data_IF_813062342864
#
_entry.id   IF_813062342864
#
_cell.length_a   1.000
_cell.length_b   1.000
_cell.length_c   1.000
_cell.angle_alpha   90.00
_cell.angle_beta   90.00
_cell.angle_gamma   90.00
#
_symmetry.space_group_name_H-M   'P 1'
#
loop_
_entity.id
_entity.type
_entity.pdbx_description
1 polymer ?
#
# COMPACT_ATOMS: atom_id res chain seq x y z
N UNK A 1 -30.45 -2.58 32.90
CA UNK A 1 -29.81 -2.45 32.62
C UNK A 1 -28.83 -3.32 31.17
N UNK A 2 -29.01 -2.69 30.25
CA UNK A 2 -28.49 -2.78 28.26
C UNK A 2 -27.51 -3.17 28.17
N UNK A 3 -26.90 -4.21 28.04
CA UNK A 3 -25.13 -4.46 27.66
C UNK A 3 -25.19 -3.77 25.98
N UNK A 4 -24.26 -2.75 26.19
CA UNK A 4 -23.92 -2.43 24.89
C UNK A 4 -23.16 -3.69 23.86
N UNK A 5 -23.91 -3.30 22.54
CA UNK A 5 -23.95 -4.03 21.32
C UNK A 5 -22.67 -3.62 20.71
N UNK A 6 -21.75 -4.78 20.06
CA UNK A 6 -20.60 -4.02 18.94
C UNK A 6 -21.34 -3.87 17.73
N UNK A 7 -22.77 -4.06 17.46
CA UNK A 7 -23.48 -3.89 15.99
C UNK A 7 -24.10 -2.34 16.05
N UNK A 8 -24.23 -1.78 17.22
CA UNK A 8 -24.49 -0.06 16.94
C UNK A 8 -23.66 0.42 17.65
N UNK A 9 -22.19 0.25 17.32
CA UNK A 9 -21.31 0.80 17.72
C UNK A 9 -20.79 1.59 16.08
N UNK A 10 -20.74 2.91 16.51
CA UNK A 10 -20.12 4.02 15.25
C UNK A 10 -18.56 4.55 15.81
N UNK A 11 -18.10 4.40 14.68
CA UNK A 11 -16.88 5.45 14.26
C UNK A 11 -16.78 6.04 13.63
N UNK A 12 -16.74 8.07 13.82
CA UNK A 12 -16.74 8.97 13.65
C UNK A 12 -15.06 9.27 12.99
N UNK A 13 -14.86 10.12 11.98
CA UNK A 13 -13.61 9.89 11.75
C UNK A 13 -13.23 10.90 10.78
N UNK A 14 -12.50 12.69 11.55
CA UNK A 14 -12.23 13.89 10.51
C UNK A 14 -10.51 13.97 11.07
N UNK A 15 -9.99 14.78 9.76
CA UNK A 15 -8.78 15.21 10.14
C UNK A 15 -8.61 16.57 10.99
N UNK A 16 -8.09 16.61 11.94
CA UNK A 16 -7.59 17.75 12.34
C UNK A 16 -6.87 19.11 12.00
N UNK A 17 -7.22 20.29 11.81
CA UNK A 17 -6.46 21.05 11.80
C UNK A 17 -4.94 21.63 12.55
N UNK A 18 -5.38 21.64 13.82
CA UNK A 18 -4.30 21.28 14.51
C UNK A 18 -4.04 20.28 15.87
N UNK A 19 -2.97 19.69 16.03
CA UNK A 19 -2.55 18.57 16.86
C UNK A 19 -3.21 18.78 18.48
N UNK A 20 -4.52 17.71 18.17
CA UNK A 20 -4.90 17.27 19.41
C UNK A 20 -6.37 18.27 19.90
N UNK A 21 -6.72 18.65 18.62
CA UNK A 21 -8.24 19.12 18.85
C UNK A 21 -9.00 19.07 17.65
N UNK A 22 -10.07 18.65 17.99
CA UNK A 22 -11.25 17.85 17.40
C UNK A 22 -11.60 19.11 16.90
N UNK A 23 -11.98 18.32 15.67
CA UNK A 23 -12.72 19.43 14.34
C UNK A 23 -14.15 19.38 15.36
N UNK A 24 -15.11 20.61 14.81
CA UNK A 24 -16.36 20.51 15.28
C UNK A 24 -17.36 19.98 14.12
N UNK A 25 -16.97 19.36 13.22
CA UNK A 25 -18.01 19.59 11.84
C UNK A 25 -16.77 18.39 11.11
N UNK A 26 -17.39 18.31 9.74
CA UNK A 26 -16.52 17.32 8.82
C UNK A 26 -16.10 15.75 8.99
N UNK A 27 -17.24 15.04 10.13
CA UNK A 27 -16.61 14.11 10.47
C UNK A 27 -17.31 12.61 9.37
N UNK A 28 -16.78 11.51 9.22
CA UNK A 28 -17.04 10.86 8.31
C UNK A 28 -17.87 9.39 9.15
N UNK A 29 -18.51 8.52 8.58
CA UNK A 29 -18.95 7.26 9.45
C UNK A 29 -17.90 6.39 9.09
N UNK A 30 -17.31 5.52 9.67
CA UNK A 30 -15.72 4.40 9.41
C UNK A 30 -16.45 3.17 9.35
N UNK A 31 -16.27 2.80 8.32
CA UNK A 31 -16.42 1.18 8.96
C UNK A 31 -15.24 0.27 9.66
N UNK A 32 -15.86 -0.63 10.02
CA UNK A 32 -14.62 -1.33 10.72
C UNK A 32 -14.89 -2.95 11.53
N UNK A 33 -14.08 -3.34 11.10
CA UNK A 33 -14.14 -4.97 12.08
C UNK A 33 -14.26 -5.04 13.27
N UNK A 34 -12.66 -4.44 13.90
CA UNK A 34 -12.30 -4.23 15.55
C UNK A 34 -11.69 -2.98 15.46
N UNK A 35 -12.32 -2.28 17.33
CA UNK A 35 -11.14 -0.90 17.39
C UNK A 35 -10.59 -1.24 18.67
N UNK A 36 -9.80 -0.57 18.84
CA UNK A 36 -8.87 -1.28 20.00
C UNK A 36 -8.13 0.66 20.90
N UNK A 37 -8.63 1.46 20.47
CA UNK A 37 -8.61 2.96 21.00
C UNK A 37 -9.60 3.27 22.59
N UNK A 38 -8.38 3.81 23.49
CA UNK A 38 -8.80 4.36 24.53
C UNK A 38 -7.81 4.42 25.16
N UNK A 39 -8.29 5.61 26.54
CA UNK A 39 -7.46 5.87 27.60
C UNK A 39 -7.39 5.04 28.64
N UNK A 40 -6.37 4.62 28.57
CA UNK A 40 -5.45 3.45 29.99
C UNK A 40 -4.61 4.14 31.00
N UNK A 41 -4.69 4.47 32.76
CA UNK A 41 -3.60 5.04 33.12
C UNK A 41 -3.28 3.50 33.79
N UNK A 42 -2.24 3.23 34.04
CA UNK A 42 -2.10 1.92 34.94
C UNK A 42 -1.56 2.25 36.51
N UNK A 43 -1.54 1.48 37.38
CA UNK A 43 -1.39 1.85 38.74
C UNK A 43 -0.29 1.64 39.17
N UNK A 44 0.69 2.54 39.88
CA UNK A 44 2.25 2.39 40.07
C UNK A 44 2.21 2.17 41.60
N UNK A 45 3.06 1.08 42.58
CA UNK A 45 2.85 0.43 43.75
C UNK A 45 3.76 1.51 44.02
N UNK A 46 3.21 1.70 46.01
CA UNK A 46 4.05 2.74 46.87
C UNK A 46 5.41 2.40 46.89
N UNK A 47 6.22 3.61 46.87
CA UNK A 47 7.90 3.01 47.10
C UNK A 47 7.93 3.73 48.50
N UNK A 48 6.90 3.56 49.61
CA UNK A 48 7.05 4.44 50.76
C UNK A 48 7.17 3.44 51.59
N UNK A 49 8.87 3.10 52.24
CA UNK A 49 9.27 2.47 53.37
C UNK A 49 9.16 2.82 54.63
N UNK A 50 8.77 1.57 55.75
CA UNK A 50 8.53 1.71 56.88
C UNK A 50 7.35 1.94 57.50
N UNK A 51 6.31 1.74 56.38
CA UNK A 51 4.73 1.34 56.62
C UNK A 51 4.15 0.16 57.41
N UNK A 52 4.98 -0.59 57.54
CA UNK A 52 4.59 -2.39 58.44
C UNK A 52 4.40 -3.05 56.70
N UNK A 53 4.00 -4.29 56.36
CA UNK A 53 3.81 -5.42 56.20
C UNK A 53 2.78 -5.25 54.97
N UNK A 54 1.76 -4.28 55.45
CA UNK A 54 0.13 -4.11 54.63
C UNK A 54 0.71 -3.00 52.57
N UNK A 55 0.25 -3.29 52.13
CA UNK A 55 0.45 -2.62 50.83
C UNK A 55 -0.27 -1.40 50.74
N UNK A 56 0.44 0.05 50.50
CA UNK A 56 0.06 0.86 50.52
C UNK A 56 -0.46 1.55 49.35
N UNK A 57 -1.88 2.62 49.26
CA UNK A 57 -2.69 2.86 48.32
C UNK A 57 -1.22 3.39 47.15
N UNK A 58 -1.90 2.70 45.76
CA UNK A 58 -0.89 3.18 44.91
C UNK A 58 -1.51 4.76 44.23
N UNK A 59 -0.28 5.09 43.65
CA UNK A 59 -0.35 6.70 42.79
C UNK A 59 -0.61 5.71 40.89
N UNK A 60 -1.77 7.07 40.21
CA UNK A 60 -1.66 6.74 39.10
C UNK A 60 -0.25 7.19 37.85
N UNK A 61 0.20 6.47 37.27
CA UNK A 61 1.06 6.82 36.77
C UNK A 61 0.47 7.51 35.04
N UNK A 62 1.46 7.81 33.96
CA UNK A 62 1.04 8.58 32.93
C UNK A 62 -0.13 7.72 32.20
N UNK A 63 -0.61 8.53 30.84
CA UNK A 63 -1.89 8.45 30.14
C UNK A 63 -1.70 7.61 29.14
N UNK A 64 -1.63 6.75 28.35
CA UNK A 64 -1.44 6.38 27.10
C UNK A 64 -2.71 5.64 26.31
N UNK A 65 -2.53 5.71 24.76
CA UNK A 65 -3.76 5.66 24.30
C UNK A 65 -3.64 5.15 22.82
N UNK A 66 -3.51 3.83 22.76
CA UNK A 66 -2.86 3.06 21.89
C UNK A 66 -3.50 2.36 21.19
N UNK A 67 -3.99 1.89 20.18
CA UNK A 67 -4.30 1.07 19.49
C UNK A 67 -4.95 -0.04 18.15
N UNK A 68 -5.34 -1.12 17.77
CA UNK A 68 -4.88 -1.05 16.67
C UNK A 68 -6.70 -1.21 16.30
N UNK A 69 -6.72 -0.47 14.84
CA UNK A 69 -8.13 -0.52 14.34
C UNK A 69 -7.52 -1.64 13.50
N UNK A 70 -8.79 -2.40 13.16
CA UNK A 70 -9.22 -3.07 12.15
C UNK A 70 -10.26 -3.22 11.07
N UNK A 71 -9.76 -2.56 9.61
CA UNK A 71 -10.53 -1.98 8.80
C UNK A 71 -10.72 -2.34 7.58
N UNK A 72 -11.94 -2.67 6.66
CA UNK A 72 -12.27 -3.38 5.51
C UNK A 72 -11.16 -2.10 4.30
N UNK A 73 -11.04 -3.48 3.44
CA UNK A 73 -10.12 -2.69 1.87
C UNK A 73 -11.21 -2.50 1.25
N UNK A 74 -11.15 -0.69 1.22
CA UNK A 74 -12.95 -0.46 0.00
C UNK A 74 -12.23 0.57 -0.49
N UNK A 75 -12.90 0.70 -1.54
CA UNK A 75 -12.98 1.85 -2.42
C UNK A 75 -12.50 3.45 -2.06
N UNK A 76 -13.43 3.95 -1.06
CA UNK A 76 -13.59 5.09 -0.74
C UNK A 76 -13.22 5.47 0.81
N UNK A 77 -13.48 4.72 1.69
CA UNK A 77 -12.63 5.15 3.19
C UNK A 77 -11.64 4.67 3.48
N UNK A 78 -11.14 3.69 2.44
CA UNK A 78 -9.53 3.32 2.45
C UNK A 78 -8.37 4.65 2.42
N UNK A 79 -9.02 5.39 1.46
CA UNK A 79 -8.10 6.74 1.48
C UNK A 79 -8.13 7.74 2.49
N UNK A 80 -8.89 7.53 3.49
CA UNK A 80 -8.33 8.10 4.61
C UNK A 80 -7.41 7.63 5.36
N UNK A 81 -7.31 6.18 5.56
CA UNK A 81 -6.53 5.79 6.47
C UNK A 81 -5.11 6.40 5.96
N UNK A 82 -4.71 6.10 4.20
CA UNK A 82 -3.31 6.28 3.50
C UNK A 82 -3.03 7.68 4.05
N UNK A 83 -4.22 8.37 3.71
CA UNK A 83 -3.84 10.02 3.97
C UNK A 83 -3.42 10.30 5.44
N UNK A 84 -3.75 9.09 6.62
CA UNK A 84 -3.59 9.14 8.09
C UNK A 84 -1.75 9.08 7.91
N UNK A 85 -1.80 7.58 7.18
CA UNK A 85 -0.24 6.79 6.86
C UNK A 85 0.76 7.69 6.27
N UNK A 86 0.41 8.23 4.76
CA UNK A 86 1.29 8.83 3.79
C UNK A 86 1.79 10.28 4.20
N UNK A 87 0.33 11.18 4.51
CA UNK A 87 -0.21 12.08 4.35
C UNK A 87 -1.12 12.80 3.03
N UNK A 88 -1.13 13.55 2.67
CA UNK A 88 -1.92 14.08 1.55
C UNK A 88 -1.89 13.65 0.61
N UNK A 89 -2.50 13.02 -0.67
CA UNK A 89 -2.49 12.34 -1.44
C UNK A 89 -2.39 13.42 -3.01
N UNK A 90 -1.66 13.43 -3.83
CA UNK A 90 -1.78 13.62 -5.23
C UNK A 90 -2.22 13.74 -5.89
N UNK A 91 -3.98 14.58 -6.11
CA UNK A 91 -5.22 13.72 -6.75
C UNK A 91 -5.02 14.55 -7.95
N UNK A 92 -5.45 13.54 -9.40
CA UNK A 92 -5.08 13.98 -10.87
C UNK A 92 -6.57 13.10 -11.57
N UNK A 93 -7.51 13.94 -11.96
CA UNK A 93 -8.49 13.41 -12.70
C UNK A 93 -8.66 12.46 -14.11
N UNK A 94 -8.76 11.61 -14.42
CA UNK A 94 -8.63 11.25 -16.02
C UNK A 94 -8.18 9.89 -15.59
N UNK A 95 -7.98 9.35 -17.09
CA UNK A 95 -7.38 7.92 -17.30
C UNK A 95 -6.21 7.99 -18.51
N UNK A 96 -5.43 6.93 -17.91
CA UNK A 96 -4.30 6.74 -18.69
C UNK A 96 -4.36 6.60 -19.79
N UNK A 97 -3.76 6.83 -20.81
CA UNK A 97 -3.67 6.00 -22.30
C UNK A 97 -3.04 4.95 -22.04
N UNK A 98 -3.51 3.65 -23.06
CA UNK A 98 -3.10 2.08 -22.69
C UNK A 98 -2.65 1.90 -23.77
N UNK A 99 -2.24 0.67 -24.16
CA UNK A 99 -1.68 -0.22 -25.08
C UNK A 99 -1.20 -1.39 -24.97
N UNK A 100 -1.04 -2.06 -26.10
CA UNK A 100 -0.03 -3.10 -26.11
C UNK A 100 0.52 -4.20 -26.99
N UNK A 101 1.31 -5.06 -27.01
CA UNK A 101 2.72 -5.13 -28.04
C UNK A 101 2.44 -6.98 -27.66
N UNK A 102 1.57 -7.65 -28.70
CA UNK A 102 1.77 -9.24 -28.43
C UNK A 102 2.53 -9.85 -29.61
N UNK A 103 3.35 -11.14 -29.28
CA UNK A 103 4.31 -11.70 -29.42
C UNK A 103 3.62 -13.08 -30.34
N UNK A 104 4.22 -13.14 -31.59
CA UNK A 104 3.76 -14.39 -31.87
C UNK A 104 4.84 -15.68 -31.81
N UNK A 105 5.98 -15.40 -31.90
CA UNK A 105 7.18 -16.39 -31.40
C UNK A 105 8.52 -14.89 -30.79
N UNK A 106 9.70 -16.08 -30.50
CA UNK A 106 10.80 -15.02 -30.27
C UNK A 106 11.42 -13.78 -31.27
N UNK A 107 11.32 -12.70 -30.56
CA UNK A 107 12.38 -11.75 -31.44
C UNK A 107 13.26 -12.44 -31.96
N UNK A 108 13.76 -12.05 -33.08
CA UNK A 108 15.06 -12.39 -33.92
C UNK A 108 15.87 -11.10 -33.04
N UNK A 109 17.35 -11.35 -33.16
CA UNK A 109 18.82 -10.96 -32.40
C UNK A 109 18.30 -9.15 -33.21
N UNK A 110 18.72 -8.22 -32.39
CA UNK A 110 18.91 -7.07 -33.37
C UNK A 110 17.50 -6.63 -33.66
N UNK A 111 16.63 -6.89 -33.70
CA UNK A 111 15.75 -6.33 -33.74
C UNK A 111 14.72 -5.46 -32.79
N UNK A 112 13.91 -4.40 -32.72
CA UNK A 112 13.45 -3.68 -31.75
C UNK A 112 11.91 -3.52 -31.73
N UNK A 113 11.53 -3.11 -30.24
CA UNK A 113 9.90 -2.25 -30.62
C UNK A 113 10.29 -1.05 -29.48
N UNK A 114 9.84 -0.07 -30.48
CA UNK A 114 9.89 1.66 -30.35
C UNK A 114 8.62 1.89 -29.78
N UNK A 115 8.72 2.53 -28.44
CA UNK A 115 7.96 3.30 -27.96
C UNK A 115 8.28 4.54 -27.38
N UNK A 116 7.51 5.46 -28.14
CA UNK A 116 7.96 7.31 -27.90
C UNK A 116 8.94 7.50 -28.82
N UNK A 117 9.21 6.76 -30.02
CA UNK A 117 10.69 6.71 -30.36
C UNK A 117 11.75 6.24 -29.72
N UNK A 118 11.66 6.03 -28.80
CA UNK A 118 12.77 5.04 -28.02
C UNK A 118 12.92 3.67 -27.99
N UNK A 119 14.20 2.87 -28.28
CA UNK A 119 13.82 1.30 -29.14
C UNK A 119 14.38 0.58 -27.65
N UNK A 120 13.88 -0.48 -27.54
CA UNK A 120 14.39 -1.64 -26.86
C UNK A 120 14.88 -2.93 -27.93
N UNK A 121 15.75 -2.81 -27.75
CA UNK A 121 16.71 -3.55 -28.76
C UNK A 121 16.98 -5.21 -27.76
N UNK A 122 16.14 -6.10 -29.00
CA UNK A 122 16.46 -7.85 -28.38
C UNK A 122 18.40 -8.28 -28.69
N UNK A 123 18.67 -8.87 -27.71
CA UNK A 123 19.79 -9.47 -28.37
C UNK A 123 20.36 -11.02 -27.47
N UNK A 124 21.01 -11.69 -28.32
CA UNK A 124 21.49 -12.90 -27.86
C UNK A 124 23.24 -12.67 -27.09
N UNK A 125 23.34 -11.55 -26.82
CA UNK A 125 24.33 -11.75 -25.66
C UNK A 125 24.12 -10.71 -24.30
N UNK A 126 24.91 -10.34 -23.37
CA UNK A 126 24.68 -9.32 -22.59
C UNK A 126 24.50 -8.25 -22.63
N UNK A 127 22.91 -7.83 -21.95
CA UNK A 127 22.27 -6.59 -22.22
C UNK A 127 23.12 -5.40 -21.70
N UNK A 128 22.97 -4.13 -22.95
CA UNK A 128 23.16 -2.86 -22.00
C UNK A 128 21.83 -2.43 -21.21
N UNK A 129 21.97 -0.99 -21.47
CA UNK A 129 20.92 -0.14 -21.50
C UNK A 129 19.75 0.14 -22.53
N UNK A 130 18.79 -0.32 -22.26
CA UNK A 130 17.60 -0.48 -23.47
C UNK A 130 17.75 -1.69 -24.27
N UNK A 131 18.33 -2.40 -23.67
CA UNK A 131 18.79 -3.85 -24.40
C UNK A 131 17.87 -4.85 -23.47
N UNK A 132 17.43 -5.64 -24.27
CA UNK A 132 16.74 -7.26 -23.74
C UNK A 132 17.67 -8.57 -24.24
N UNK A 133 17.87 -9.28 -23.25
CA UNK A 133 18.40 -10.97 -23.33
C UNK A 133 17.45 -11.46 -23.87
N UNK A 134 17.66 -12.31 -24.91
CA UNK A 134 16.36 -13.28 -25.91
C UNK A 134 16.66 -14.72 -24.51
N UNK A 135 15.90 -14.91 -23.67
CA UNK A 135 15.67 -16.35 -23.17
C UNK A 135 15.42 -17.69 -23.89
N UNK A 136 15.51 -18.22 -23.14
CA UNK A 136 15.51 -20.06 -23.59
C UNK A 136 13.83 -20.13 -24.19
N UNK A 137 12.69 -19.24 -23.80
CA UNK A 137 11.13 -19.12 -24.00
C UNK A 137 10.72 -17.52 -24.33
N UNK A 138 10.05 -17.58 -24.97
CA UNK A 138 9.48 -16.63 -25.07
C UNK A 138 8.99 -15.79 -24.14
N UNK A 139 8.20 -16.31 -23.06
CA UNK A 139 7.92 -15.80 -21.56
C UNK A 139 9.22 -15.68 -20.86
N UNK A 140 9.89 -15.97 -21.00
CA UNK A 140 11.38 -15.42 -19.85
C UNK A 140 11.82 -14.08 -20.82
N UNK A 141 12.21 -14.20 -22.36
CA UNK A 141 12.52 -13.36 -22.79
C UNK A 141 11.84 -11.81 -23.00
N UNK A 142 10.24 -12.19 -22.45
CA UNK A 142 9.01 -10.76 -22.55
C UNK A 142 9.16 -10.18 -21.35
N UNK A 143 9.25 -11.17 -20.07
CA UNK A 143 10.07 -10.94 -18.53
C UNK A 143 10.90 -10.01 -18.49
N UNK A 144 12.48 -10.42 -18.91
CA UNK A 144 13.60 -9.91 -19.47
C UNK A 144 12.97 -8.58 -19.63
N UNK A 145 12.02 -8.47 -21.21
CA UNK A 145 11.75 -7.20 -21.94
C UNK A 145 11.10 -6.38 -20.92
N UNK A 146 10.10 -6.48 -19.85
CA UNK A 146 9.29 -5.61 -19.25
C UNK A 146 10.42 -5.37 -17.99
N UNK A 147 11.50 -5.86 -17.44
CA UNK A 147 12.36 -5.47 -16.66
C UNK A 147 12.88 -4.57 -16.74
N UNK A 148 13.45 -4.94 -18.02
CA UNK A 148 14.53 -3.57 -19.03
C UNK A 148 13.85 -2.28 -19.20
N UNK A 149 12.69 -2.66 -19.62
CA UNK A 149 11.72 -1.46 -20.07
C UNK A 149 11.65 -0.75 -18.73
N UNK A 150 11.09 -1.33 -17.67
CA UNK A 150 10.50 -0.88 -16.04
C UNK A 150 12.26 0.00 -15.78
N UNK A 151 13.31 -0.72 -15.85
CA UNK A 151 14.08 -0.42 -15.54
C UNK A 151 14.88 0.91 -16.49
N UNK A 152 14.65 1.01 -17.39
CA UNK A 152 15.07 2.08 -18.47
C UNK A 152 14.98 3.41 -17.86
N UNK A 153 15.98 4.03 -18.33
CA UNK A 153 16.88 5.82 -17.83
C UNK A 153 16.10 6.55 -18.98
N UNK A 154 15.74 5.86 -20.38
CA UNK A 154 15.37 7.08 -20.86
C UNK A 154 13.76 7.20 -20.91
N UNK A 155 13.97 8.96 -21.45
CA UNK A 155 12.67 9.44 -20.85
C UNK A 155 11.46 8.97 -21.90
N UNK A 156 11.26 8.36 -22.55
CA UNK A 156 10.09 8.32 -23.59
C UNK A 156 9.66 7.00 -22.64
N UNK A 157 10.57 5.81 -22.59
CA UNK A 157 10.33 4.77 -22.07
C UNK A 157 10.07 4.70 -20.74
N UNK A 158 10.42 5.28 -19.82
CA UNK A 158 10.96 5.32 -18.27
C UNK A 158 9.30 6.23 -17.58
N UNK A 159 8.54 7.24 -19.15
CA UNK A 159 7.11 7.81 -18.68
C UNK A 159 6.24 6.94 -18.59
N UNK A 160 5.92 5.18 -19.06
CA UNK A 160 5.15 4.55 -19.16
C UNK A 160 5.65 3.06 -18.11
N UNK A 161 4.22 2.46 -17.42
CA UNK A 161 4.78 1.68 -16.59
C UNK A 161 4.21 0.07 -17.66
N UNK A 162 5.52 -0.74 -17.80
CA UNK A 162 5.19 -2.07 -18.62
C UNK A 162 5.07 -3.35 -17.55
N UNK A 163 4.31 -4.19 -17.88
CA UNK A 163 3.69 -5.20 -16.92
C UNK A 163 4.01 -6.42 -17.86
N UNK A 164 3.91 -8.08 -17.80
CA UNK A 164 3.53 -9.09 -18.80
C UNK A 164 2.46 -9.43 -18.55
N UNK A 165 1.51 -9.79 -19.53
CA UNK A 165 0.34 -10.71 -19.28
C UNK A 165 0.80 -11.97 -18.29
N UNK A 166 -0.05 -12.49 -17.92
CA UNK A 166 -0.14 -14.31 -17.34
C UNK A 166 0.29 -14.99 -18.07
N UNK A 167 -0.69 -15.00 -19.30
CA UNK A 167 -0.12 -15.60 -20.89
C UNK A 167 1.35 -15.80 -20.81
N UNK A 168 1.90 -14.89 -20.58
CA UNK A 168 3.63 -14.86 -20.78
C UNK A 168 4.04 -14.04 -22.02
N UNK A 169 2.97 -13.94 -23.24
CA UNK A 169 2.78 -13.45 -24.39
C UNK A 169 2.57 -12.24 -24.93
N UNK A 170 2.24 -11.22 -23.96
CA UNK A 170 1.85 -9.77 -24.75
C UNK A 170 2.01 -8.82 -23.64
N UNK A 171 2.93 -7.91 -24.00
CA UNK A 171 3.62 -6.77 -22.87
C UNK A 171 2.56 -5.54 -22.76
N UNK A 172 1.75 -5.38 -21.90
CA UNK A 172 0.44 -4.49 -21.36
C UNK A 172 1.57 -2.94 -20.98
N UNK A 173 0.98 -1.88 -21.67
CA UNK A 173 1.61 -0.55 -21.38
C UNK A 173 0.52 0.39 -20.80
N UNK A 174 1.16 1.14 -19.99
CA UNK A 174 -0.24 2.16 -19.09
C UNK A 174 0.96 3.51 -19.37
N UNK A 175 0.27 4.45 -19.89
CA UNK A 175 0.96 5.63 -19.71
C UNK A 175 1.21 6.19 -18.11
N UNK A 176 2.31 6.99 -17.06
CA UNK A 176 1.82 7.61 -16.72
C UNK A 176 1.35 9.05 -16.23
N UNK A 177 1.33 9.31 -17.69
CA UNK A 177 0.47 10.72 -17.58
C UNK A 177 -0.86 10.12 -18.16
N UNK A 178 -1.51 10.61 -16.90
CA UNK A 178 -3.25 10.79 -16.66
C UNK A 178 -3.81 11.71 -17.67
N UNK A 179 -4.66 11.16 -18.39
CA UNK A 179 -5.62 12.38 -19.37
C UNK A 179 -5.00 12.36 -20.95
N UNK A 180 -5.29 13.02 -21.61
CA UNK A 180 -4.97 12.82 -23.18
C UNK A 180 -3.58 12.88 -23.65
N UNK A 181 -2.21 13.13 -22.80
CA UNK A 181 -1.51 13.37 -23.42
C UNK A 181 -0.77 11.78 -23.68
N UNK A 182 -1.23 10.69 -23.23
CA UNK A 182 -0.33 9.43 -22.96
C UNK A 182 -0.50 9.07 -24.81
N UNK A 183 -2.04 9.76 -25.22
CA UNK A 183 -2.74 8.98 -26.35
C UNK A 183 -1.33 9.72 -27.84
N UNK A 184 -0.29 10.40 -27.45
CA UNK A 184 0.37 10.95 -28.80
C UNK A 184 2.08 9.74 -28.32
N UNK A 185 2.20 8.75 -27.81
CA UNK A 185 3.34 8.11 -27.27
C UNK A 185 2.65 7.03 -28.74
N UNK A 186 3.86 6.76 -29.32
CA UNK A 186 3.74 5.96 -30.39
C UNK A 186 4.50 4.71 -29.78
N UNK A 187 3.73 3.52 -31.00
CA UNK A 187 3.86 2.55 -30.71
C UNK A 187 4.61 1.81 -32.42
N UNK A 188 5.74 0.97 -32.26
CA UNK A 188 6.17 0.21 -33.95
C UNK A 188 6.95 -0.59 -33.05
N UNK A 189 7.20 -1.71 -33.61
CA UNK A 189 7.71 -3.30 -33.95
C UNK A 189 8.39 -3.46 -34.78
N UNK A 190 9.62 -3.66 -35.05
CA UNK A 190 10.19 -4.03 -36.23
C UNK A 190 9.70 -5.41 -36.96
N UNK A 191 9.59 -5.84 -38.18
CA UNK A 191 9.21 -7.09 -38.60
C UNK A 191 9.69 -8.41 -38.29
N UNK A 192 10.78 -8.86 -37.71
CA UNK A 192 11.75 -9.50 -37.20
C UNK A 192 11.67 -9.56 -35.74
N UNK A 193 10.69 -8.99 -34.95
CA UNK A 193 10.61 -8.72 -34.02
C UNK A 193 9.32 -9.51 -33.57
N UNK A 194 8.73 -10.28 -34.49
CA UNK A 194 7.52 -11.50 -34.03
C UNK A 194 6.27 -10.18 -33.27
N UNK A 195 6.56 -9.04 -33.08
CA UNK A 195 5.48 -8.09 -32.05
C UNK A 195 4.44 -7.43 -33.26
N UNK A 196 3.23 -7.21 -32.63
CA UNK A 196 2.19 -6.40 -32.65
C UNK A 196 2.12 -5.70 -32.17
N UNK A 197 1.72 -4.02 -32.53
CA UNK A 197 1.22 -3.15 -31.66
C UNK A 197 0.00 -3.36 -31.90
N UNK A 198 -1.28 -2.94 -30.60
CA UNK A 198 -2.29 -2.40 -30.28
C UNK A 198 -2.96 -1.54 -31.29
N UNK A 199 -2.01 -0.56 -31.88
CA UNK A 199 -2.37 0.65 -32.56
C UNK A 199 -0.91 1.17 -32.56
N UNK A 200 -1.19 2.21 -33.65
CA UNK A 200 0.40 3.51 -33.81
C UNK A 200 0.86 3.83 -32.70
N UNK A 201 -0.53 4.30 -32.13
CA UNK A 201 -0.26 5.18 -30.44
C UNK A 201 -0.98 4.52 -29.21
N UNK A 202 -0.62 4.79 -28.17
CA UNK A 202 -1.26 4.43 -27.46
C UNK A 202 -2.76 5.33 -27.38
N UNK A 203 -3.82 4.48 -26.68
CA UNK A 203 -5.19 5.06 -26.56
C UNK A 203 -5.84 5.01 -25.15
N UNK A 204 -7.51 5.73 -25.58
CA UNK A 204 -8.02 5.74 -24.14
C UNK A 204 -7.58 6.73 -23.07
N UNK A 205 -6.55 7.35 -23.29
CA UNK A 205 -6.24 8.41 -22.29
C UNK A 205 -7.65 9.62 -22.53
N UNK A 206 -7.92 10.08 -20.99
CA UNK A 206 -9.28 11.26 -21.33
C UNK A 206 -8.70 12.31 -20.20
N UNK A 207 -8.93 13.09 -20.05
CA UNK A 207 -9.11 14.28 -18.65
C UNK A 207 -10.25 14.08 -17.89
N UNK A 208 -11.13 13.43 -18.39
CA UNK A 208 -12.27 13.40 -17.74
C UNK A 208 -12.16 11.87 -17.10
N UNK A 209 -13.09 11.26 -15.81
CA UNK A 209 -12.73 10.39 -15.35
C UNK A 209 -12.85 9.83 -13.92
N UNK A 210 -12.36 9.10 -13.47
CA UNK A 210 -11.95 8.87 -12.01
C UNK A 210 -10.31 9.80 -11.82
N UNK A 211 -10.39 9.75 -10.27
CA UNK A 211 -9.37 10.58 -9.65
C UNK A 211 -8.25 9.43 -9.33
N UNK A 212 -7.08 9.78 -9.98
CA UNK A 212 -6.14 9.07 -9.09
C UNK A 212 -5.31 9.95 -8.05
N UNK A 213 -5.33 8.91 -7.19
CA UNK A 213 -4.82 9.44 -5.35
C UNK A 213 -3.47 8.95 -5.95
N UNK A 214 -2.50 9.84 -5.64
CA UNK A 214 -1.51 8.90 -5.44
C UNK A 214 -0.52 9.47 -3.76
N UNK A 215 -0.10 8.33 -3.25
CA UNK A 215 0.35 8.86 -2.21
C UNK A 215 1.94 8.59 -1.90
N UNK A 216 2.71 8.93 -1.38
CA UNK A 216 4.24 8.76 -1.31
C UNK A 216 4.12 8.96 -0.20
N UNK A 217 5.72 7.37 0.05
CA UNK A 217 6.43 7.12 1.65
C UNK A 217 7.08 8.63 1.93
N UNK A 218 7.37 8.95 3.21
CA UNK A 218 8.33 9.71 3.33
C UNK A 218 8.09 10.88 3.60
N UNK A 219 6.96 11.61 4.06
CA UNK A 219 6.65 12.56 4.65
C UNK A 219 6.84 12.75 6.00
N UNK A 220 7.47 14.46 6.41
CA UNK A 220 8.12 14.62 7.48
C UNK A 220 6.85 14.79 8.42
N UNK A 221 5.98 15.34 7.25
CA UNK A 221 4.62 15.85 8.51
C UNK A 221 3.64 14.88 8.26
N UNK A 222 2.98 14.25 8.90
CA UNK A 222 1.97 13.20 8.76
C UNK A 222 0.86 13.96 9.79
N UNK A 223 -0.37 14.13 8.85
CA UNK A 223 -1.90 14.52 9.74
C UNK A 223 -2.38 13.84 10.93
N UNK A 224 -2.70 14.71 11.93
CA UNK A 224 -3.50 13.70 13.20
C UNK A 224 -5.21 13.89 12.64
N UNK A 225 -5.64 13.07 13.12
CA UNK A 225 -7.38 13.10 13.28
C UNK A 225 -7.78 12.86 14.40
N UNK A 226 -9.15 13.47 14.70
CA UNK A 226 -10.15 13.17 15.51
C UNK A 226 -10.63 11.59 15.22
N UNK A 227 -11.02 10.37 16.09
CA UNK A 227 -11.84 9.55 15.72
C UNK A 227 -12.60 9.19 17.29
N UNK A 228 -13.57 9.41 16.89
CA UNK A 228 -15.15 9.41 17.93
C UNK A 228 -15.81 7.75 18.25
N UNK A 229 -15.82 6.87 19.10
CA UNK A 229 -16.00 5.69 19.25
C UNK A 229 -17.26 5.80 20.04
N UNK A 230 -18.24 5.78 19.32
CA UNK A 230 -20.02 5.51 20.61
C UNK A 230 -20.73 4.75 20.23
N UNK A 231 -20.70 4.02 21.52
CA UNK A 231 -21.84 3.51 22.14
C UNK A 231 -23.42 3.63 22.16
N UNK A 232 -24.41 3.64 21.03
CA UNK A 232 -25.62 4.11 20.98
C UNK A 232 -26.53 3.23 22.32
N UNK A 233 -26.15 1.99 22.35
CA UNK A 233 -26.95 1.35 23.49
C UNK A 233 -26.83 1.70 25.22
N UNK A 234 -25.42 2.45 24.95
CA UNK A 234 -25.41 3.33 26.06
C UNK A 234 -24.48 4.28 26.25
N UNK A 235 -25.21 5.31 25.98
CA UNK A 235 -24.93 6.40 25.42
C UNK A 235 -23.00 7.17 26.42
N UNK A 236 -22.37 6.65 25.40
CA UNK A 236 -21.07 6.56 25.86
C UNK A 236 -19.93 7.29 24.16
N UNK A 237 -19.50 7.83 24.71
CA UNK A 237 -18.74 8.37 23.27
C UNK A 237 -17.60 9.19 23.12
N UNK A 238 -16.33 7.99 23.19
CA UNK A 238 -15.05 8.19 23.05
C UNK A 238 -14.44 9.22 22.07
N UNK A 239 -13.77 10.35 22.09
CA UNK A 239 -13.58 11.39 21.74
C UNK A 239 -12.10 11.82 21.80
N UNK A 240 -11.61 10.39 21.11
CA UNK A 240 -10.02 10.24 21.08
C UNK A 240 -9.25 11.08 19.94
N UNK A 241 -8.11 12.04 20.26
CA UNK A 241 -7.72 13.07 19.55
C UNK A 241 -6.37 13.22 19.36
N UNK A 242 -5.94 13.66 18.58
CA UNK A 242 -4.13 13.89 18.57
C UNK A 242 -3.83 12.45 18.03
N UNK A 243 -4.79 11.72 17.07
CA UNK A 243 -4.70 10.27 16.63
C UNK A 243 -3.51 10.53 15.33
N UNK A 244 -2.41 9.45 15.26
CA UNK A 244 -1.54 9.21 14.16
C UNK A 244 -1.37 7.80 13.83
N UNK A 245 -1.75 7.64 12.72
CA UNK A 245 -1.30 6.39 12.12
C UNK A 245 -0.13 5.93 12.00
N UNK A 246 0.75 4.51 12.60
CA UNK A 246 1.74 3.95 12.90
C UNK A 246 2.19 3.03 11.80
N UNK A 247 1.44 2.01 11.82
CA UNK A 247 1.56 0.93 11.37
C UNK A 247 0.15 0.25 10.03
N UNK A 248 0.53 -0.36 8.94
CA UNK A 248 -0.69 -0.49 8.16
C UNK A 248 -0.20 -1.88 7.98
N UNK A 249 -1.01 -2.76 7.95
CA UNK A 249 -0.22 -4.58 7.89
C UNK A 249 -1.71 -4.89 7.29
N UNK A 250 -1.56 -5.43 5.71
CA UNK A 250 -2.59 -6.09 4.84
C UNK A 250 -2.16 -7.64 4.73
N UNK A 251 -3.41 -8.55 4.88
CA UNK A 251 -3.00 -10.19 5.18
C UNK A 251 -3.26 -10.70 3.93
N UNK A 252 -2.66 -11.20 2.83
CA UNK A 252 -2.52 -11.85 1.72
C UNK A 252 -3.78 -13.13 1.47
N UNK A 253 -4.82 -13.42 1.75
CA UNK A 253 -5.14 -14.85 1.43
C UNK A 253 -6.06 -14.70 0.21
N UNK A 254 -5.71 -16.43 0.06
CA UNK A 254 -6.91 -16.83 -1.29
C UNK A 254 -8.20 -16.91 -0.75
N UNK A 255 -8.81 -16.47 0.04
CA UNK A 255 -9.93 -16.43 0.85
C UNK A 255 -10.32 -15.78 1.62
N UNK A 256 -11.71 -15.46 1.91
CA UNK A 256 -11.81 -14.40 3.14
C UNK A 256 -12.01 -12.60 2.67
N UNK A 257 -12.50 -12.28 4.01
CA UNK A 257 -12.75 -10.63 3.74
C UNK A 257 -11.27 -10.23 3.88
N UNK A 258 -10.95 -9.18 2.53
CA UNK A 258 -9.95 -8.49 2.52
C UNK A 258 -10.43 -7.23 3.71
N UNK A 259 -8.87 -7.03 4.84
CA UNK A 259 -8.97 -6.20 6.07
C UNK A 259 -7.54 -5.42 5.95
N UNK A 260 -7.19 -4.34 6.51
CA UNK A 260 -6.25 -3.58 6.87
C UNK A 260 -6.00 -3.66 8.36
N UNK A 261 -4.93 -3.93 8.91
CA UNK A 261 -4.93 -3.48 10.55
C UNK A 261 -3.80 -2.23 10.64
N UNK A 262 -4.87 -0.78 11.28
CA UNK A 262 -3.86 0.17 11.28
C UNK A 262 -3.52 0.72 12.62
N UNK A 263 -2.67 0.55 13.02
CA UNK A 263 -1.67 0.78 14.47
C UNK A 263 -2.11 2.34 14.81
N UNK A 264 -2.76 2.83 15.72
CA UNK A 264 -2.78 4.46 15.60
C UNK A 264 -2.13 4.33 17.33
N UNK A 265 -1.97 5.70 17.41
CA UNK A 265 -0.94 6.77 18.70
C UNK A 265 -2.25 7.71 19.00
N UNK A 266 -2.71 8.18 20.24
CA UNK A 266 -3.21 8.91 20.17
C UNK A 266 -2.97 9.76 21.45
N UNK A 267 -3.20 11.16 21.35
CA UNK A 267 -2.90 12.10 22.32
C UNK A 267 -3.80 11.83 23.93
N UNK A 268 -4.94 11.72 23.44
CA UNK A 268 -5.79 10.83 24.64
C UNK A 268 -7.44 10.89 23.96
N UNK A 269 -8.17 10.95 25.63
CA UNK A 269 -9.87 10.67 25.40
C UNK A 269 -10.44 11.84 25.95
N UNK A 270 -11.17 11.93 25.45
CA UNK A 270 -12.52 12.85 26.08
C UNK A 270 -13.71 12.05 26.20
N UNK A 271 -14.33 11.28 26.87
CA UNK A 271 -15.70 10.64 27.50
C UNK A 271 -16.66 11.51 27.45
N UNK A 272 -17.71 11.08 26.44
CA UNK A 272 -19.18 12.29 27.03
C UNK A 272 -20.66 11.23 26.56
N UNK A 273 -21.59 11.66 27.42
CA UNK A 273 -22.93 10.96 27.00
C UNK A 273 -23.56 11.41 25.98
N UNK A 274 -23.06 12.29 24.82
CA UNK A 274 -23.57 12.78 23.51
C UNK A 274 -22.06 12.91 22.43
N UNK A 275 -23.14 12.47 21.19
CA UNK A 275 -22.03 12.59 20.25
C UNK A 275 -21.15 13.95 20.33
N UNK A 276 -20.25 14.53 19.92
CA UNK A 276 -19.30 15.95 19.73
C UNK A 276 -19.15 15.76 18.16
N UNK A 277 -19.18 14.53 17.61
CA UNK A 277 -19.12 14.55 15.57
C UNK A 277 -20.27 14.69 14.98
N UNK A 278 -21.53 14.60 15.71
CA UNK A 278 -22.64 15.20 15.31
C UNK A 278 -23.57 14.10 14.45
N UNK A 279 -23.47 14.11 13.26
CA UNK A 279 -24.40 13.32 12.12
C UNK A 279 -22.91 12.81 10.94
N UNK A 280 -21.92 12.07 11.04
CA UNK A 280 -20.99 11.91 10.63
C UNK A 280 -21.69 11.61 9.04
N UNK A 281 -20.73 12.02 7.89
CA UNK A 281 -21.52 11.77 6.66
C UNK A 281 -20.87 10.28 6.07
N UNK A 282 -22.19 9.34 5.80
CA UNK A 282 -21.62 7.97 5.23
C UNK A 282 -21.21 8.21 3.52
N UNK A 283 -20.35 7.54 3.49
CA UNK A 283 -19.74 6.71 2.35
C UNK A 283 -20.39 5.55 1.37
N UNK A 284 -20.55 5.13 0.18
CA UNK A 284 -21.33 3.93 -0.22
C UNK A 284 -19.83 2.58 -0.01
N UNK A 285 -19.97 1.87 0.71
CA UNK A 285 -18.87 1.21 1.29
C UNK A 285 -18.90 0.20 -0.13
N UNK A 286 -17.68 -0.04 -0.78
CA UNK A 286 -17.30 -1.01 -1.84
C UNK A 286 -16.30 -1.59 -1.64
N UNK A 287 -16.11 -2.78 -1.12
CA UNK A 287 -15.13 -3.89 -0.80
C UNK A 287 -14.11 -4.26 -1.77
N UNK A 288 -12.83 -4.37 -1.81
CA UNK A 288 -12.16 -5.29 -2.59
C UNK A 288 -12.00 -6.26 -2.04
N UNK A 289 -11.62 -7.17 -3.02
CA UNK A 289 -11.65 -8.75 -3.22
C UNK A 289 -10.12 -9.31 -2.51
N UNK A 290 -9.95 -10.67 -1.69
CA UNK A 290 -8.64 -11.48 -2.06
C UNK A 290 -8.97 -11.77 -3.21
N UNK A 291 -9.34 -12.65 -4.18
CA UNK A 291 -9.46 -12.95 -5.13
C UNK A 291 -8.92 -11.97 -6.38
N UNK A 292 -8.90 -10.84 -6.44
CA UNK A 292 -9.06 -9.38 -7.29
C UNK A 292 -7.02 -9.06 -7.21
N UNK A 293 -6.48 -9.39 -6.16
CA UNK A 293 -5.08 -9.74 -5.33
C UNK A 293 -4.24 -10.17 -6.58
N UNK A 294 -3.51 -9.19 -7.05
CA UNK A 294 -2.72 -9.67 -8.12
C UNK A 294 -1.26 -8.86 -7.03
N UNK A 295 0.03 -9.74 -7.31
CA UNK A 295 1.09 -9.02 -6.94
C UNK A 295 2.61 -9.70 -8.18
N UNK A 296 3.06 -8.67 -8.96
CA UNK A 296 4.20 -8.58 -9.97
C UNK A 296 5.01 -8.11 -8.97
N UNK A 297 6.32 -8.73 -9.70
CA UNK A 297 7.90 -8.45 -9.45
C UNK A 297 8.33 -8.01 -10.86
N UNK A 298 9.00 -6.41 -10.99
CA UNK A 298 9.56 -5.49 -11.82
C UNK A 298 8.40 -5.78 -13.15
N UNK A 299 6.80 -5.96 -12.91
CA UNK A 299 5.88 -5.85 -14.24
C UNK A 299 5.42 -7.05 -14.89
N UNK A 300 6.39 -8.16 -13.93
CA UNK A 300 6.26 -9.84 -14.57
C UNK A 300 5.44 -10.11 -13.05
N UNK A 301 4.24 -10.55 -13.32
CA UNK A 301 3.15 -11.67 -12.65
C UNK A 301 3.56 -12.47 -11.83
N UNK A 302 3.57 -12.73 -10.61
CA UNK A 302 3.72 -13.93 -9.55
C UNK A 302 2.59 -14.82 -9.43
N UNK A 303 2.55 -15.82 -10.55
CA UNK A 303 1.19 -16.65 -10.54
C UNK A 303 0.99 -18.14 -9.93
N UNK A 304 2.21 -18.15 -8.99
CA UNK A 304 2.36 -19.32 -7.82
C UNK A 304 2.03 -18.47 -6.36
N UNK A 305 1.63 -17.30 -6.30
CA UNK A 305 1.13 -16.75 -4.97
C UNK A 305 -0.09 -17.58 -4.24
N UNK A 306 0.40 -17.76 -3.15
CA UNK A 306 -0.47 -18.36 -1.97
C UNK A 306 -1.23 -17.97 -1.08
N UNK A 307 -0.21 -16.55 -0.58
CA UNK A 307 -0.65 -16.08 0.02
C UNK A 307 1.00 -14.83 0.85
N UNK A 308 0.61 -14.31 1.75
CA UNK A 308 1.19 -13.52 2.10
C UNK A 308 0.79 -12.10 2.70
N UNK A 309 1.93 -11.18 3.04
CA UNK A 309 2.06 -10.24 4.57
C UNK A 309 2.51 -8.87 3.64
N UNK A 310 2.25 -8.12 3.49
CA UNK A 310 2.16 -6.06 3.31
C UNK A 310 2.39 -5.28 4.80
N UNK A 311 3.40 -5.34 5.19
CA UNK A 311 3.55 -4.13 6.13
C UNK A 311 4.18 -2.57 5.95
N UNK A 312 3.52 -1.77 6.36
CA UNK A 312 4.17 -0.82 6.23
C UNK A 312 4.25 -0.05 7.67
N UNK A 313 5.19 1.10 8.26
CA UNK A 313 5.35 1.46 9.56
C UNK A 313 6.19 2.46 9.12
N UNK A 314 5.30 3.95 9.81
CA UNK A 314 6.22 4.77 10.28
C UNK A 314 7.29 5.37 10.88
N UNK A 315 7.38 4.57 12.18
CA UNK A 315 8.23 4.16 13.29
C UNK A 315 8.29 5.42 14.32
N UNK A 316 6.44 5.70 14.62
CA UNK A 316 6.10 6.97 15.11
C UNK A 316 7.05 6.57 16.61
N UNK A 317 7.79 7.96 17.25
CA UNK A 317 7.97 8.02 18.14
C UNK A 317 7.37 8.67 19.33
N UNK A 318 6.36 8.26 20.47
CA UNK A 318 5.23 9.59 21.07
C UNK A 318 6.83 10.25 22.50
N UNK A 319 6.46 11.77 21.57
CA UNK A 319 7.06 12.86 22.12
C UNK A 319 6.53 12.82 23.92
N UNK A 320 7.18 12.51 24.50
CA UNK A 320 6.53 12.61 26.27
C UNK A 320 7.20 13.91 26.88
N UNK A 321 6.58 14.47 27.57
CA UNK A 321 6.89 15.72 28.08
C UNK A 321 6.26 15.55 29.61
N UNK A 322 6.61 16.29 30.69
CA UNK A 322 6.10 16.72 32.00
C UNK A 322 5.13 17.94 32.01
N UNK A 323 3.76 17.10 31.55
CA UNK A 323 2.31 18.24 31.67
C UNK A 323 1.53 17.70 32.61
N UNK A 324 0.61 18.15 32.98
CA UNK A 324 -0.06 18.36 34.09
C UNK A 324 -1.37 16.89 33.67
N UNK A 325 -1.70 16.67 32.56
CA UNK A 325 -2.49 15.95 32.39
C UNK A 325 -2.07 14.72 31.93
N UNK A 326 -0.96 14.35 32.10
CA UNK A 326 0.06 13.34 32.27
C UNK A 326 0.06 12.40 30.46
N UNK A 327 -0.03 13.44 29.53
CA UNK A 327 -0.40 12.59 28.63
C UNK A 327 0.61 13.26 27.27
N UNK A 328 1.00 12.29 26.04
CA UNK A 328 2.16 12.63 25.22
C UNK A 328 2.24 13.99 24.57
N UNK A 329 2.63 15.12 24.35
CA UNK A 329 2.67 16.22 23.58
C UNK A 329 2.21 16.04 21.90
N UNK A 330 2.46 15.28 21.64
CA UNK A 330 2.98 14.97 19.52
C UNK A 330 3.56 13.35 19.59
N UNK A 331 3.59 12.76 18.17
CA UNK A 331 4.10 11.98 18.01
C UNK A 331 4.89 12.22 16.91
N UNK A 332 6.33 12.07 16.53
CA UNK A 332 7.49 12.19 15.66
C UNK A 332 7.41 11.16 14.85
N UNK A 333 7.46 11.55 13.44
CA UNK A 333 7.83 10.35 12.35
C UNK A 333 9.25 9.65 12.61
N UNK A 334 9.31 8.20 12.69
CA UNK A 334 10.33 8.11 12.66
C UNK A 334 11.00 7.45 10.92
N UNK A 335 11.98 6.48 10.81
CA UNK A 335 12.26 5.48 10.28
C UNK A 335 11.13 4.73 9.39
N UNK A 336 11.04 5.23 8.34
CA UNK A 336 10.25 3.77 8.14
C UNK A 336 10.47 2.68 6.97
N UNK A 337 9.73 1.94 7.58
CA UNK A 337 9.85 0.38 7.40
C UNK A 337 8.85 -0.07 6.73
N UNK A 338 8.93 -0.78 5.51
CA UNK A 338 8.03 -1.51 4.39
C UNK A 338 8.94 -2.84 4.18
N UNK A 339 7.96 -3.91 4.82
CA UNK A 339 8.47 -4.74 4.85
C UNK A 339 7.05 -6.28 4.51
N UNK A 340 7.13 -7.28 4.12
CA UNK A 340 6.46 -8.41 3.90
C UNK A 340 6.53 -9.87 3.52
N UNK A 341 6.16 -10.50 3.28
CA UNK A 341 6.72 -11.81 2.99
C UNK A 341 5.40 -12.44 1.58
N UNK A 342 5.87 -13.13 0.75
CA UNK A 342 5.11 -13.61 0.04
C UNK A 342 5.22 -15.03 -0.04
N UNK A 343 4.45 -15.72 0.05
CA UNK A 343 3.96 -17.55 -0.08
C UNK A 343 3.51 -18.08 -1.35
N UNK A 344 4.77 -19.00 -1.92
CA UNK A 344 4.18 -19.28 -2.81
C UNK A 344 4.72 -20.90 -3.54
N UNK A 345 4.23 -21.02 -4.44
CA UNK A 345 4.23 -22.80 -4.39
C UNK A 345 5.86 -22.80 -5.06
N UNK A 346 6.48 -23.71 -4.93
CA UNK A 346 8.13 -23.98 -5.71
C UNK A 346 8.35 -24.58 -6.78
N UNK A 347 8.41 -23.25 -7.73
CA UNK A 347 8.72 -23.73 -9.46
C UNK A 347 9.64 -23.78 -10.19
N UNK A 348 10.10 -22.60 -9.56
CA UNK A 348 11.71 -21.82 -10.32
C UNK A 348 12.37 -21.45 -9.22
N UNK A 349 13.80 -20.96 -9.42
CA UNK A 349 15.05 -20.39 -8.75
C UNK A 349 14.96 -19.29 -8.65
N UNK A 350 14.18 -18.21 -9.61
CA UNK A 350 14.08 -16.82 -9.64
C UNK A 350 14.29 -15.68 -8.24
N UNK A 351 13.47 -16.55 -7.30
CA UNK A 351 13.48 -15.92 -6.29
C UNK A 351 14.71 -16.00 -5.57
N UNK A 352 15.75 -17.43 -5.41
CA UNK A 352 16.38 -17.64 -4.76
C UNK A 352 17.79 -17.22 -5.49
N UNK A 353 17.93 -17.18 -6.73
CA UNK A 353 18.87 -16.03 -7.35
C UNK A 353 18.96 -14.50 -7.13
N UNK A 354 17.56 -14.15 -7.24
CA UNK A 354 17.80 -12.71 -6.73
C UNK A 354 18.24 -12.68 -5.43
N UNK A 355 17.82 -13.44 -4.23
CA UNK A 355 18.28 -13.58 -2.82
C UNK A 355 19.73 -13.57 -2.86
N UNK A 356 20.12 -14.69 -4.02
CA UNK A 356 21.61 -14.93 -3.65
C UNK A 356 22.43 -13.54 -4.22
N UNK A 357 22.36 -12.99 -5.14
CA UNK A 357 22.95 -12.08 -5.91
C UNK A 357 22.54 -10.95 -5.01
N UNK A 358 21.70 -10.41 -4.64
CA UNK A 358 20.94 -9.75 -3.66
C UNK A 358 20.74 -8.25 -4.33
N UNK A 359 19.86 -8.97 -5.17
CA UNK A 359 19.54 -8.16 -6.71
C UNK A 359 17.79 -7.43 -5.87
N UNK A 360 17.84 -6.10 -6.50
CA UNK A 360 17.02 -5.11 -5.55
C UNK A 360 15.56 -5.22 -6.84
N UNK A 361 14.20 -5.82 -6.12
CA UNK A 361 13.31 -5.70 -6.95
C UNK A 361 11.99 -4.55 -6.52
N UNK A 362 11.52 -4.49 -7.44
CA UNK A 362 10.42 -4.01 -7.53
C UNK A 362 8.94 -5.07 -7.09
N UNK A 363 8.22 -5.10 -5.67
CA UNK A 363 7.07 -5.42 -5.76
C UNK A 363 5.52 -4.49 -5.87
N UNK A 364 4.69 -4.96 -6.80
CA UNK A 364 3.20 -4.44 -7.01
C UNK A 364 2.07 -5.33 -6.55
N UNK A 365 1.71 -4.65 -5.53
CA UNK A 365 0.29 -5.12 -4.83
C UNK A 365 -1.03 -4.80 -5.22
N UNK A 366 -1.55 -5.02 -6.08
CA UNK A 366 -3.03 -4.61 -6.49
C UNK A 366 -4.00 -5.53 -5.99
N UNK A 367 -5.30 -4.95 -6.26
CA UNK A 367 -6.54 -5.07 -5.95
C UNK A 367 -7.31 -3.91 -7.14
N UNK A 368 -8.05 -4.85 -7.57
CA UNK A 368 -8.93 -3.73 -8.89
C UNK A 368 -10.27 -4.79 -8.81
N UNK A 369 -11.36 -3.73 -9.11
CA UNK A 369 -12.42 -3.93 -9.62
C UNK A 369 -12.69 -3.88 -10.52
N UNK A 370 -12.07 -2.26 -10.85
CA UNK A 370 -12.11 -2.18 -12.37
C UNK A 370 -11.44 -1.38 -12.81
N UNK A 371 -10.58 -1.28 -13.93
CA UNK A 371 -9.66 -0.11 -14.12
C UNK A 371 -9.64 1.17 -13.58
N UNK A 372 -11.20 1.31 -13.53
CA UNK A 372 -11.05 3.28 -12.85
C UNK A 372 -11.51 2.61 -11.41
N UNK A 373 -11.72 1.63 -10.85
CA UNK A 373 -11.50 1.00 -9.37
C UNK A 373 -10.68 0.48 -8.67
N UNK A 374 -9.25 0.99 -8.59
CA UNK A 374 -8.36 -0.05 -7.90
C UNK A 374 -7.25 0.50 -6.62
N UNK A 375 -6.84 0.06 -6.04
CA UNK A 375 -5.39 0.29 -4.66
C UNK A 375 -4.78 -0.24 -5.50
N UNK A 376 -3.73 0.33 -5.70
CA UNK A 376 -2.06 -0.05 -6.11
C UNK A 376 -1.06 0.11 -5.03
N UNK A 377 -0.38 -0.33 -4.66
CA UNK A 377 0.67 -0.24 -3.67
C UNK A 377 2.10 -0.90 -4.41
N UNK A 378 2.84 0.31 -4.63
CA UNK A 378 4.33 -0.50 -5.63
C UNK A 378 5.24 -0.33 -3.86
N UNK A 379 6.17 -0.85 -4.33
CA UNK A 379 7.02 -1.47 -3.47
C UNK A 379 8.36 -1.20 -3.77
N UNK A 380 9.45 0.09 -4.74
CA UNK A 380 10.26 0.24 -5.41
C UNK A 380 11.59 -0.46 -5.40
N UNK A 381 11.94 -0.88 -4.24
CA UNK A 381 13.09 -1.31 -3.95
C UNK A 381 13.46 -1.92 -2.78
N UNK A 382 12.98 -3.24 -2.83
CA UNK A 382 12.83 -4.69 -2.12
C UNK A 382 13.99 -5.50 -2.14
N UNK A 383 14.34 -5.92 -0.92
CA UNK A 383 15.70 -7.22 -0.82
C UNK A 383 14.74 -8.29 -0.27
N UNK A 384 15.06 -9.34 -0.55
CA UNK A 384 15.29 -10.84 -0.12
C UNK A 384 16.38 -11.29 0.35
N UNK A 385 16.38 -11.93 1.76
CA UNK A 385 17.30 -12.41 2.46
C UNK A 385 17.12 -14.10 1.47
N UNK A 386 18.07 -14.61 1.79
CA UNK A 386 18.27 -15.93 1.49
C UNK A 386 17.82 -17.02 2.08
N UNK A 387 15.91 -17.62 1.33
CA UNK A 387 15.26 -18.51 2.09
C UNK A 387 15.71 -19.69 2.54
N UNK A 388 15.05 -20.20 3.39
CA UNK A 388 14.80 -21.74 3.49
C UNK A 388 13.73 -22.65 2.63
N UNK A 389 14.04 -23.41 2.22
CA UNK A 389 13.17 -24.33 1.26
C UNK A 389 13.78 -25.66 1.43
N UNK A 390 12.50 -25.81 3.14
CA UNK A 390 12.61 -26.74 3.57
C UNK A 390 11.27 -28.12 3.74
N UNK A 391 11.69 -29.10 3.01
CA UNK A 391 10.98 -30.72 2.48
C UNK A 391 10.05 -31.25 4.22
N UNK A 392 8.95 -31.21 3.46
CA UNK A 392 7.79 -31.27 4.69
C UNK A 392 7.13 -32.55 4.67
N UNK A 393 7.25 -33.31 3.83
CA UNK A 393 6.82 -34.48 3.33
C UNK A 393 6.65 -34.31 1.96
N UNK A 394 6.24 -35.78 1.28
CA UNK A 394 5.99 -36.56 -0.35
C UNK A 394 4.37 -35.61 -0.70
N UNK A 395 4.20 -33.92 -0.32
CA UNK A 395 3.58 -33.13 -1.21
C UNK A 395 4.25 -32.24 -1.63
N UNK A 396 3.79 -30.79 -2.36
CA UNK A 396 4.46 -30.21 -3.02
C UNK A 396 5.30 -29.18 -2.06
N UNK A 397 6.49 -28.31 -2.66
CA UNK A 397 7.51 -27.68 -1.57
C UNK A 397 6.66 -26.24 -1.75
N UNK A 398 6.27 -25.46 -1.13
CA UNK A 398 5.89 -24.27 -0.57
C UNK A 398 7.16 -23.85 -0.09
N UNK A 399 7.71 -22.27 -0.40
CA UNK A 399 8.33 -21.81 -0.02
C UNK A 399 7.98 -19.89 0.24
N UNK A 400 8.62 -19.99 1.51
CA UNK A 400 8.16 -18.42 2.09
C UNK A 400 9.24 -17.35 1.54
N UNK A 401 9.15 -16.53 1.04
CA UNK A 401 10.05 -15.20 1.02
C UNK A 401 9.56 -14.33 1.45
N UNK A 402 10.30 -13.83 2.31
CA UNK A 402 10.43 -12.60 2.97
C UNK A 402 11.17 -11.23 2.71
N UNK A 403 10.65 -10.29 2.60
CA UNK A 403 11.32 -9.09 2.44
C UNK A 403 11.29 -7.88 2.59
N UNK A 404 12.09 -6.63 2.22
CA UNK A 404 11.98 -5.18 3.38
C UNK A 404 12.46 -4.62 2.21
N UNK A 405 12.32 -3.28 2.23
CA UNK A 405 12.60 -2.83 1.54
C UNK A 405 13.30 -1.45 1.98
N UNK A 406 14.19 -0.52 0.84
CA UNK A 406 15.21 0.51 1.52
C UNK A 406 14.51 1.86 0.43
N UNK A 407 14.77 2.94 0.82
CA UNK A 407 14.47 3.87 -0.11
C UNK A 407 15.11 3.86 -1.56
N UNK A 408 14.37 4.15 -2.59
CA UNK A 408 15.07 3.80 -3.72
C UNK A 408 15.88 5.51 -4.08
N UNK A 409 17.25 5.27 -4.84
CA UNK A 409 18.77 5.88 -5.20
C UNK A 409 17.65 6.54 -5.92
N UNK A 410 17.29 6.74 -7.04
CA UNK A 410 16.84 7.52 -8.02
C UNK A 410 15.73 8.24 -7.29
N UNK A 411 14.62 7.64 -7.06
CA UNK A 411 13.23 8.17 -6.79
C UNK A 411 12.91 8.72 -5.35
N UNK A 412 14.09 8.61 -4.88
CA UNK A 412 14.02 8.68 -3.49
C UNK A 412 12.38 8.82 -2.53
N UNK A 413 12.01 7.79 -2.73
CA UNK A 413 11.22 6.60 -1.57
C UNK A 413 10.93 5.37 -1.58
N UNK A 414 10.07 4.62 -1.06
CA UNK A 414 10.73 3.29 -0.30
C UNK A 414 9.16 2.98 -1.41
N UNK A 415 8.18 3.70 -1.25
CA UNK A 415 6.70 3.04 -1.69
C UNK A 415 5.50 3.99 -2.30
N UNK A 416 5.11 3.92 -2.94
CA UNK A 416 4.01 4.50 -4.09
C UNK A 416 2.27 3.61 -3.85
N UNK A 417 1.78 4.56 -2.78
CA UNK A 417 0.13 3.74 -3.16
C UNK A 417 -0.82 4.74 -4.03
N UNK A 418 -1.80 4.21 -4.69
CA UNK A 418 -2.43 4.81 -6.09
C UNK A 418 -3.72 4.15 -5.77
N UNK A 419 -4.85 5.08 -4.96
CA UNK A 419 -6.06 4.79 -5.15
C UNK A 419 -7.02 5.62 -6.15
N UNK A 420 -8.19 4.68 -7.29
CA UNK A 420 -8.31 5.71 -8.43
C UNK A 420 -9.61 4.58 -7.74
N UNK A 421 -10.52 6.36 -7.88
CA UNK A 421 -11.63 5.97 -7.28
C UNK A 421 -12.91 7.11 -8.01
N UNK A 422 -14.15 7.50 -8.09
CA UNK A 422 -14.80 8.33 -8.08
C UNK A 422 -14.74 9.57 -6.55
N UNK A 423 -13.93 9.71 -5.93
CA UNK A 423 -13.79 10.63 -4.90
C UNK A 423 -12.68 11.90 -5.00
N UNK A 424 -13.55 13.00 -5.15
CA UNK A 424 -12.34 13.98 -5.80
C UNK A 424 -11.35 14.65 -4.90
N UNK A 425 -11.82 14.33 -3.36
CA UNK A 425 -10.31 14.38 -2.56
C UNK A 425 -10.52 13.75 -1.15
N UNK A 426 -9.07 13.78 -0.37
CA UNK A 426 -9.27 13.02 0.66
C UNK A 426 -8.79 13.74 2.24
#
# INVERSE_FOLDING_TARGET
MGRGTGANTKLAFAFESTYGTPPGAGYVQMPFVSEGLGDEQPLVASNLLGQGREPLPPSLDVITNNGDLVVPLDLRYFGFWLKLLFGAPTSTQGTAAIGSIEFSDQPATAMAITIGGADLTFKSATPGADECLIGATLAETLANAVIALNASTTAALKSQSYSLNVDGKTIDIVSDTIGVGGNSVTLAADVGSNATVSGATLSGGSATGPYNHVFTSGGLTLPSAAVEVGVLDVPSYGMNFGVAADKLAIQLETSGNLNATISLIAQGEKKAKTSSAGTPTELVLERFTNFSAQVSRDGVPLANLTGGTYNYANGLDPVRVIRPDGRIAGVDPGVIAVTGKNDMRFADTTFIDLAVNNTPVEFVHEWAITSAKKLRIVTHYAFLPKPKTPVTGPGGIQASFDWQAAKHPVLAKTCTATLINDKPSY
#
